data_IF_328405665333
#
_entry.id   IF_328405665333
#
_cell.length_a   1.000
_cell.length_b   1.000
_cell.length_c   1.000
_cell.angle_alpha   90.00
_cell.angle_beta   90.00
_cell.angle_gamma   90.00
#
_symmetry.space_group_name_H-M   'P 1'
#
loop_
_entity.id
_entity.type
_entity.pdbx_description
1 polymer ?
#
# COMPACT_ATOMS: atom_id res chain seq x y z
N UNK A 1 -6.32 19.56 22.53
CA UNK A 1 -5.17 18.30 23.17
C UNK A 1 -4.63 19.06 23.96
N UNK A 2 -3.77 18.70 24.93
CA UNK A 2 -3.07 19.03 26.40
C UNK A 2 -1.75 18.95 26.01
N UNK A 3 -0.59 19.29 26.61
CA UNK A 3 0.83 19.40 26.12
C UNK A 3 1.34 18.38 26.07
N UNK A 4 0.93 17.29 26.63
CA UNK A 4 1.42 15.36 26.75
C UNK A 4 1.00 15.00 25.53
N UNK A 5 -0.78 15.37 24.66
CA UNK A 5 -1.00 14.53 24.01
C UNK A 5 -0.35 15.63 22.57
N UNK A 6 -0.14 16.74 22.76
CA UNK A 6 0.64 17.05 21.78
C UNK A 6 2.21 16.88 21.41
N UNK A 7 3.01 16.86 22.74
CA UNK A 7 4.01 15.63 22.68
C UNK A 7 4.00 14.17 22.59
N UNK A 8 2.87 13.42 22.75
CA UNK A 8 2.96 12.55 21.94
C UNK A 8 2.24 12.33 20.83
N UNK A 9 1.60 12.90 19.57
CA UNK A 9 1.20 13.04 18.81
C UNK A 9 2.69 13.37 17.68
N UNK A 10 3.56 14.07 18.60
CA UNK A 10 4.83 14.01 17.66
C UNK A 10 5.72 12.89 17.25
N UNK A 11 5.77 12.00 19.19
CA UNK A 11 6.37 10.73 19.25
C UNK A 11 5.64 10.11 18.14
N UNK A 12 4.39 9.59 17.67
CA UNK A 12 3.87 9.06 17.20
C UNK A 12 4.16 9.56 16.05
N UNK A 13 4.93 10.22 15.03
CA UNK A 13 5.28 10.97 13.73
C UNK A 13 6.93 10.16 13.87
N UNK A 14 7.09 10.71 14.98
CA UNK A 14 8.81 10.00 15.22
C UNK A 14 8.71 8.14 15.29
N UNK A 15 8.37 7.77 15.60
CA UNK A 15 8.04 6.43 15.62
C UNK A 15 7.49 5.73 14.31
N UNK A 16 6.33 6.08 13.44
CA UNK A 16 5.98 5.82 12.62
C UNK A 16 7.11 6.09 11.14
N UNK A 17 7.20 6.93 11.08
CA UNK A 17 8.60 7.24 10.17
C UNK A 17 9.62 6.50 10.26
N UNK A 18 10.30 6.55 11.55
CA UNK A 18 11.75 5.99 11.93
C UNK A 18 11.83 4.76 11.89
N UNK A 19 10.68 3.61 12.34
CA UNK A 19 10.93 2.64 12.33
C UNK A 19 10.37 2.30 10.59
N UNK A 20 9.44 2.80 9.63
CA UNK A 20 9.34 2.56 8.45
C UNK A 20 10.56 2.93 7.33
N UNK A 21 10.71 4.01 7.80
CA UNK A 21 12.10 4.63 6.97
C UNK A 21 13.28 3.06 7.29
N UNK A 22 13.50 3.13 8.53
CA UNK A 22 14.52 2.15 8.39
C UNK A 22 14.26 0.80 7.74
N UNK A 23 13.05 -0.10 7.89
CA UNK A 23 12.56 -0.76 6.70
C UNK A 23 12.85 -1.03 5.52
N UNK A 24 12.09 0.31 5.23
CA UNK A 24 12.08 0.49 3.79
C UNK A 24 13.52 0.49 3.07
N UNK A 25 13.78 1.58 3.72
CA UNK A 25 16.16 1.54 3.43
C UNK A 25 16.62 0.21 3.71
N UNK A 26 16.12 -0.61 3.89
CA UNK A 26 16.77 -1.80 4.48
C UNK A 26 16.30 -2.87 3.56
N UNK A 27 15.11 -2.80 2.60
CA UNK A 27 14.46 -3.77 1.89
C UNK A 27 14.92 -3.09 0.70
N UNK A 28 15.34 -1.71 0.41
CA UNK A 28 15.69 -1.44 -0.63
C UNK A 28 17.02 -1.74 -1.31
N UNK A 29 17.88 -1.59 -0.50
CA UNK A 29 19.46 -1.99 -0.49
C UNK A 29 19.48 -3.53 -0.54
N UNK A 30 18.20 -4.80 0.35
CA UNK A 30 18.68 -6.31 -0.12
C UNK A 30 18.21 -6.67 -1.84
N UNK A 31 17.05 -5.39 -2.17
CA UNK A 31 16.77 -5.33 -3.40
C UNK A 31 17.69 -5.41 -4.83
N UNK A 32 18.42 -4.17 -4.01
CA UNK A 32 19.46 -2.96 -4.97
C UNK A 32 20.82 -3.46 -5.48
N UNK A 33 21.29 -4.46 -4.44
CA UNK A 33 22.62 -5.39 -4.10
C UNK A 33 22.72 -6.15 -3.94
N UNK A 34 21.18 -7.56 -3.92
CA UNK A 34 21.43 -8.86 -3.81
C UNK A 34 20.16 -9.39 -4.56
N UNK A 35 19.52 -8.58 -4.96
CA UNK A 35 18.13 -9.12 -6.04
C UNK A 35 17.25 -9.62 -5.64
N UNK A 36 17.33 -9.56 -3.78
CA UNK A 36 16.62 -10.43 -2.99
C UNK A 36 15.16 -9.41 -2.95
N UNK A 37 14.01 -9.89 -4.11
CA UNK A 37 12.98 -9.35 -4.02
C UNK A 37 12.06 -10.03 -2.60
N UNK A 38 11.73 -10.86 -2.75
CA UNK A 38 11.35 -11.82 -1.44
C UNK A 38 11.40 -11.20 0.03
N UNK A 39 12.36 -10.76 0.29
CA UNK A 39 12.82 -10.06 1.48
C UNK A 39 12.66 -8.48 1.59
N UNK A 40 12.51 -8.32 0.44
CA UNK A 40 11.80 -6.50 0.15
C UNK A 40 10.38 -6.51 0.58
N UNK A 41 9.56 -7.76 -0.17
CA UNK A 41 8.43 -7.66 -0.41
C UNK A 41 7.84 -7.91 0.98
N UNK A 42 8.70 -8.59 1.82
CA UNK A 42 8.08 -9.37 3.19
C UNK A 42 8.56 -8.08 4.02
N UNK A 43 9.65 -6.88 4.09
CA UNK A 43 9.72 -6.24 4.93
C UNK A 43 8.95 -4.87 4.41
N UNK A 44 8.68 -4.76 3.07
CA UNK A 44 7.64 -3.48 2.99
C UNK A 44 6.45 -4.20 3.93
N UNK A 45 6.21 -5.36 3.69
CA UNK A 45 4.39 -5.93 4.38
C UNK A 45 4.45 -5.56 5.80
N UNK A 46 6.03 -5.58 6.29
CA UNK A 46 6.26 -5.42 7.54
C UNK A 46 6.05 -4.02 8.08
N UNK A 47 6.80 -3.17 7.42
CA UNK A 47 6.72 -1.51 7.27
C UNK A 47 5.42 -1.07 7.73
N UNK A 48 4.29 -1.65 6.82
CA UNK A 48 2.63 -1.82 6.77
C UNK A 48 2.34 -1.65 8.05
N UNK A 49 2.97 -2.27 9.22
CA UNK A 49 3.09 -1.97 10.89
C UNK A 49 3.43 -1.25 11.73
N UNK A 50 3.80 -0.41 10.85
CA UNK A 50 5.36 0.84 11.79
C UNK A 50 3.80 1.60 12.44
N UNK A 51 3.27 1.93 11.34
CA UNK A 51 1.88 3.31 12.10
C UNK A 51 0.89 2.44 13.19
N UNK A 52 0.25 2.00 13.34
CA UNK A 52 -0.26 1.12 14.18
C UNK A 52 0.90 0.92 15.83
N UNK A 53 1.95 -0.06 14.89
CA UNK A 53 3.04 0.14 16.18
C UNK A 53 3.23 0.99 17.31
N UNK A 54 3.01 2.06 16.12
CA UNK A 54 3.30 3.51 17.33
C UNK A 54 2.49 3.70 17.71
N UNK A 55 1.27 3.85 17.52
CA UNK A 55 0.13 4.33 18.23
C UNK A 55 -0.27 3.66 19.47
N UNK A 56 0.37 1.81 19.45
CA UNK A 56 0.21 0.94 20.82
C UNK A 56 1.70 1.77 21.79
N UNK A 57 2.45 1.81 21.35
CA UNK A 57 3.66 2.60 21.90
C UNK A 57 3.11 3.32 22.48
N UNK A 58 2.71 4.65 21.72
CA UNK A 58 2.57 5.98 22.35
C UNK A 58 1.24 5.59 23.35
N UNK A 59 0.19 5.48 22.88
CA UNK A 59 -0.98 5.15 23.80
C UNK A 59 -0.82 4.78 25.26
N UNK A 60 0.23 3.39 25.02
CA UNK A 60 0.14 2.53 26.25
C UNK A 60 1.18 3.11 27.21
N UNK A 61 2.33 3.60 26.64
CA UNK A 61 3.68 4.09 27.54
C UNK A 61 3.78 5.69 27.65
N UNK A 62 3.53 5.98 26.88
CA UNK A 62 3.20 7.74 26.78
C UNK A 62 2.28 8.76 27.47
N UNK A 63 0.62 8.05 27.03
CA UNK A 63 -0.37 8.28 27.33
C UNK A 63 -0.82 7.60 28.19
N UNK A 64 -0.37 6.38 28.35
CA UNK A 64 -1.08 5.35 29.61
C UNK A 64 -2.87 5.75 28.78
N UNK A 65 -3.40 5.44 28.45
CA UNK A 65 -4.48 5.51 27.48
C UNK A 65 -4.95 4.49 26.55
N UNK A 66 -6.42 3.92 26.27
CA UNK A 66 -6.43 3.17 25.43
C UNK A 66 -6.47 3.70 23.94
N UNK A 67 -6.22 2.93 22.73
CA UNK A 67 -5.62 3.49 21.65
C UNK A 67 -6.78 3.68 21.04
N UNK A 68 -8.19 4.15 21.45
CA UNK A 68 -9.41 4.39 20.77
C UNK A 68 -9.68 4.22 19.19
N UNK A 69 -8.80 3.08 18.72
CA UNK A 69 -9.41 2.51 16.98
C UNK A 69 -10.25 1.94 17.71
N UNK A 70 -11.47 1.66 16.79
CA UNK A 70 -12.74 0.72 16.45
C UNK A 70 -12.22 -0.15 15.69
N UNK A 71 -12.35 -1.32 15.90
CA UNK A 71 -11.68 -2.51 15.27
C UNK A 71 -13.14 -3.31 15.00
N UNK A 72 -14.36 -2.53 14.52
CA UNK A 72 -15.33 -3.60 14.71
C UNK A 72 -15.78 -2.87 13.11
N UNK A 73 -15.86 -3.62 12.54
CA UNK A 73 -16.22 -3.77 11.03
C UNK A 73 -17.84 -2.99 10.35
N UNK A 74 -17.81 -1.71 9.83
CA UNK A 74 -19.54 -1.06 10.05
C UNK A 74 -19.72 -1.72 8.47
N UNK A 75 -20.14 -2.75 8.44
CA UNK A 75 -20.75 -3.59 7.37
C UNK A 75 -21.95 -3.68 7.16
N UNK A 76 -22.93 -3.54 7.86
CA UNK A 76 -24.35 -3.40 7.59
C UNK A 76 -24.94 -1.91 6.77
N UNK A 77 -25.65 -2.37 6.39
CA UNK A 77 -25.86 -0.76 5.38
C UNK A 77 -24.73 -0.24 4.51
N UNK A 78 -23.59 -0.69 4.51
CA UNK A 78 -22.46 -0.26 3.67
C UNK A 78 -22.24 -0.98 2.53
N UNK A 79 -22.42 -2.22 1.98
CA UNK A 79 -22.48 -2.89 0.95
C UNK A 79 -22.10 -2.33 -0.49
N UNK A 80 -22.37 -1.17 -0.38
CA UNK A 80 -22.17 -0.39 -1.77
C UNK A 80 -20.84 0.27 -1.87
N UNK A 81 -20.45 0.98 -0.51
CA UNK A 81 -18.99 1.10 -0.46
C UNK A 81 -18.49 -0.20 -0.40
N UNK A 82 -18.33 -1.23 -0.09
CA UNK A 82 -17.45 -2.35 0.16
C UNK A 82 -17.27 -3.15 -1.42
N UNK A 83 -18.13 -3.06 -1.85
CA UNK A 83 -18.59 -3.35 -3.64
C UNK A 83 -17.63 -2.32 -4.53
N UNK A 84 -17.52 -0.85 -4.12
CA UNK A 84 -16.72 -0.22 -4.89
C UNK A 84 -15.21 0.15 -4.05
N UNK A 85 -14.88 -0.13 -2.89
CA UNK A 85 -13.82 -0.37 -2.29
C UNK A 85 -13.14 -1.61 -2.61
N UNK A 86 -13.48 -2.67 -3.17
CA UNK A 86 -13.33 -3.71 -3.89
C UNK A 86 -12.95 -3.73 -5.31
N UNK A 87 -13.95 -3.87 -5.93
CA UNK A 87 -13.61 -3.46 -7.71
C UNK A 87 -13.71 -2.08 -7.90
N UNK A 88 -13.39 -1.21 -7.33
CA UNK A 88 -13.10 0.04 -8.18
C UNK A 88 -11.98 0.42 -8.43
N UNK A 89 -10.49 0.07 -7.69
CA UNK A 89 -9.22 0.10 -8.16
C UNK A 89 -9.19 -0.70 -9.27
N UNK A 90 -9.79 -1.81 -9.92
CA UNK A 90 -9.36 -2.38 -11.13
C UNK A 90 -10.83 -1.76 -11.89
N UNK A 91 -11.71 -1.21 -12.19
CA UNK A 91 -12.08 -0.71 -12.88
C UNK A 91 -11.18 0.54 -13.44
N UNK A 92 -11.25 1.73 -12.50
CA UNK A 92 -10.13 2.75 -12.62
C UNK A 92 -8.95 2.37 -13.47
N UNK A 93 -8.20 0.94 -13.13
CA UNK A 93 -7.04 0.77 -13.71
C UNK A 93 -7.65 0.50 -14.97
N UNK A 94 -8.17 -0.31 -15.61
CA UNK A 94 -9.07 -0.42 -17.00
C UNK A 94 -8.92 0.59 -17.68
N UNK A 95 -10.12 1.42 -17.19
CA UNK A 95 -10.46 2.66 -17.56
C UNK A 95 -9.00 3.64 -18.08
N UNK A 96 -8.22 3.42 -17.30
CA UNK A 96 -6.73 4.46 -17.24
C UNK A 96 -6.21 3.68 -18.30
N UNK A 97 -5.78 2.45 -18.19
CA UNK A 97 -5.03 1.48 -19.77
C UNK A 97 -5.93 2.05 -20.93
N UNK A 98 -7.49 1.53 -21.15
CA UNK A 98 -7.84 1.98 -22.22
C UNK A 98 -7.96 3.63 -22.53
N UNK A 99 -8.15 4.70 -21.71
CA UNK A 99 -7.67 5.66 -22.15
C UNK A 99 -5.83 6.36 -22.70
N UNK A 100 -4.62 5.57 -21.59
CA UNK A 100 -3.81 5.76 -21.86
C UNK A 100 -3.56 4.71 -23.46
N UNK A 101 -3.86 4.08 -23.69
CA UNK A 101 -3.48 3.11 -25.13
C UNK A 101 -4.57 4.15 -26.17
N UNK A 102 -5.44 4.61 -26.20
CA UNK A 102 -6.05 5.24 -26.52
C UNK A 102 -5.60 6.47 -27.38
N UNK A 103 -4.74 7.33 -26.47
CA UNK A 103 -3.57 8.09 -26.44
C UNK A 103 -2.29 8.34 -27.37
N UNK A 104 -2.03 6.73 -26.70
CA UNK A 104 -0.77 6.60 -27.28
C UNK A 104 -0.63 4.80 -27.78
N UNK A 105 -1.37 4.57 -28.52
CA UNK A 105 -1.72 3.53 -29.65
C UNK A 105 -0.44 2.47 -30.00
N UNK A 106 0.65 3.34 -30.17
CA UNK A 106 2.01 2.55 -30.13
C UNK A 106 2.69 2.02 -28.93
N UNK A 107 2.37 1.82 -28.16
CA UNK A 107 3.06 1.69 -26.98
C UNK A 107 2.14 0.70 -26.60
N UNK A 108 0.86 0.41 -26.88
CA UNK A 108 0.09 -1.35 -26.91
C UNK A 108 0.99 -2.22 -27.52
N UNK A 109 1.92 -2.81 -26.69
CA UNK A 109 2.44 -4.02 -26.52
C UNK A 109 1.56 -5.36 -26.87
N UNK A 110 1.11 -6.27 -27.78
CA UNK A 110 0.06 -7.17 -27.74
C UNK A 110 1.11 -8.57 -27.67
N UNK A 111 2.18 -8.31 -28.23
CA UNK A 111 3.33 -9.62 -28.40
C UNK A 111 3.32 -10.15 -26.94
N UNK A 112 3.25 -9.59 -26.13
CA UNK A 112 3.68 -9.65 -24.54
C UNK A 112 5.54 -10.10 -24.52
N UNK A 113 5.76 -9.05 -25.22
CA UNK A 113 7.47 -8.99 -24.97
C UNK A 113 7.55 -8.20 -23.36
N UNK A 114 6.87 -7.02 -22.82
CA UNK A 114 6.74 -6.81 -21.73
C UNK A 114 6.70 -8.21 -20.34
N UNK A 115 6.67 -9.13 -20.80
CA UNK A 115 6.19 -9.70 -19.79
C UNK A 115 7.91 -10.05 -19.29
N UNK A 116 9.10 -10.51 -20.61
CA UNK A 116 10.27 -10.61 -20.08
C UNK A 116 10.73 -9.08 -19.38
N UNK A 117 10.14 -8.13 -19.79
CA UNK A 117 11.05 -6.50 -19.21
C UNK A 117 10.64 -6.75 -17.60
N UNK A 118 9.08 -7.23 -17.22
CA UNK A 118 8.54 -7.17 -15.96
C UNK A 118 9.30 -8.05 -15.03
N UNK A 119 9.25 -9.19 -15.55
CA UNK A 119 10.02 -10.28 -14.57
C UNK A 119 11.51 -10.39 -14.90
N UNK A 120 12.26 -9.71 -15.28
CA UNK A 120 13.89 -9.64 -15.68
C UNK A 120 14.47 -10.66 -16.50
N UNK A 121 13.29 -11.23 -17.68
CA UNK A 121 13.62 -12.00 -18.48
C UNK A 121 13.48 -13.57 -18.25
N UNK A 122 13.02 -13.68 -16.69
CA UNK A 122 12.83 -15.07 -16.40
C UNK A 122 11.20 -15.34 -17.35
N UNK A 123 10.12 -14.97 -17.50
CA UNK A 123 9.10 -14.71 -18.23
C UNK A 123 9.00 -14.09 -19.66
N UNK A 124 8.86 -14.91 -20.62
CA UNK A 124 8.63 -14.86 -21.67
C UNK A 124 7.15 -15.29 -22.65
N UNK A 125 6.53 -15.37 -23.47
CA UNK A 125 5.33 -16.26 -24.25
C UNK A 125 6.03 -17.59 -24.32
N UNK A 126 7.23 -17.63 -24.67
CA UNK A 126 7.79 -19.02 -24.95
C UNK A 126 8.17 -19.43 -23.39
N UNK A 127 8.71 -19.06 -22.92
CA UNK A 127 8.61 -19.94 -21.54
C UNK A 127 7.54 -20.38 -20.72
N UNK A 128 6.20 -19.09 -20.57
CA UNK A 128 5.09 -19.06 -20.18
C UNK A 128 4.27 -20.82 -21.20
N UNK A 129 4.45 -20.81 -21.97
CA UNK A 129 3.69 -21.89 -22.92
C UNK A 129 4.84 -22.86 -22.65
N UNK A 130 5.90 -23.31 -22.37
CA UNK A 130 6.53 -24.29 -22.30
C UNK A 130 6.84 -24.83 -20.70
N UNK A 131 7.04 -24.18 -19.82
CA UNK A 131 7.16 -23.89 -18.48
C UNK A 131 5.55 -24.34 -17.71
N UNK A 132 5.13 -23.44 -17.85
CA UNK A 132 3.50 -23.75 -17.60
C UNK A 132 2.11 -24.39 -18.64
N UNK A 133 2.18 -23.96 -19.57
CA UNK A 133 1.41 -24.78 -21.06
C UNK A 133 0.48 -23.86 -20.74
N UNK A 134 0.51 -22.93 -20.54
CA UNK A 134 -0.22 -21.51 -20.48
C UNK A 134 0.10 -20.43 -21.81
N UNK A 135 -1.00 -20.06 -22.60
CA UNK A 135 -0.25 -18.40 -23.11
C UNK A 135 -0.34 -17.24 -22.38
N UNK A 136 -0.10 -16.03 -23.08
CA UNK A 136 0.09 -14.81 -22.88
C UNK A 136 -1.17 -14.59 -22.24
N UNK A 137 -2.02 -14.47 -23.06
CA UNK A 137 -3.88 -14.15 -22.55
C UNK A 137 -4.52 -15.08 -21.81
N UNK A 138 -3.72 -15.89 -21.31
CA UNK A 138 -4.88 -17.06 -20.37
C UNK A 138 -3.88 -16.66 -18.98
N UNK A 139 -2.69 -16.59 -19.00
CA UNK A 139 -1.40 -15.75 -17.75
C UNK A 139 -2.37 -14.45 -17.41
N UNK A 140 -2.52 -13.70 -18.55
CA UNK A 140 -3.12 -12.26 -18.18
C UNK A 140 -4.54 -12.44 -17.20
N UNK A 141 -5.44 -13.25 -17.95
CA UNK A 141 -6.56 -13.44 -17.64
C UNK A 141 -6.65 -14.09 -15.82
N UNK A 142 -6.30 -14.93 -16.08
CA UNK A 142 -5.45 -15.51 -14.58
C UNK A 142 -5.46 -14.91 -13.31
N UNK A 143 -4.13 -13.99 -13.77
CA UNK A 143 -3.03 -12.69 -12.98
C UNK A 143 -4.60 -11.75 -12.72
N UNK A 144 -5.14 -11.35 -13.40
CA UNK A 144 -6.25 -10.33 -13.36
C UNK A 144 -7.34 -10.88 -12.74
N UNK A 145 -7.52 -12.22 -12.85
CA UNK A 145 -8.32 -12.61 -11.89
C UNK A 145 -7.96 -12.69 -10.49
N UNK A 146 -6.63 -13.48 -9.93
CA UNK A 146 -6.31 -13.39 -8.68
C UNK A 146 -6.57 -11.87 -8.37
N UNK A 147 -5.77 -11.07 -8.94
CA UNK A 147 -5.50 -9.91 -8.48
C UNK A 147 -6.99 -8.95 -8.06
N UNK A 148 -8.03 -9.31 -8.94
CA UNK A 148 -9.24 -8.87 -8.21
C UNK A 148 -9.82 -9.49 -6.85
N UNK A 149 -9.59 -10.72 -6.83
CA UNK A 149 -10.36 -11.78 -5.84
C UNK A 149 -9.48 -12.23 -4.86
N UNK A 150 -8.00 -12.45 -4.59
CA UNK A 150 -7.52 -13.19 -3.89
C UNK A 150 -6.18 -12.31 -3.16
N UNK A 151 -5.79 -11.62 -4.01
CA UNK A 151 -4.69 -10.33 -3.47
C UNK A 151 -5.28 -9.11 -2.49
N UNK A 152 -6.64 -8.91 -2.89
CA UNK A 152 -7.08 -7.86 -1.89
C UNK A 152 -7.12 -8.38 -0.47
N UNK A 153 -7.25 -9.74 -0.51
CA UNK A 153 -7.53 -10.55 0.78
C UNK A 153 -6.19 -10.69 1.49
N UNK A 154 -5.01 -10.45 0.59
CA UNK A 154 -3.68 -11.06 1.29
C UNK A 154 -2.85 -9.57 1.88
N UNK A 155 -3.42 -8.45 0.90
CA UNK A 155 -3.15 -7.75 0.95
C UNK A 155 -3.59 -6.42 2.24
N UNK A 156 -5.00 -6.92 2.71
CA UNK A 156 -5.86 -6.32 3.74
C UNK A 156 -4.95 -6.55 5.42
N UNK A 157 -4.74 -7.56 5.25
CA UNK A 157 -3.49 -7.67 6.73
C UNK A 157 -2.18 -6.39 6.92
N UNK A 158 -1.55 -6.52 5.90
CA UNK A 158 -0.63 -4.98 6.16
C UNK A 158 -1.20 -3.81 6.22
N UNK A 159 -2.14 -3.78 5.44
CA UNK A 159 -3.61 -2.61 5.16
C UNK A 159 -3.97 -2.16 6.30
N UNK A 160 -4.40 -3.37 7.24
CA UNK A 160 -5.22 -2.92 8.41
C UNK A 160 -3.94 -2.48 8.97
N UNK A 161 -3.02 -2.97 9.09
CA UNK A 161 -1.50 -1.76 9.99
C UNK A 161 -1.40 -0.77 9.88
N UNK A 162 -1.50 -0.24 8.43
CA UNK A 162 -1.73 1.07 7.62
C UNK A 162 -2.36 2.13 8.58
N UNK A 163 -3.66 1.61 8.26
CA UNK A 163 -4.87 2.05 8.28
C UNK A 163 -5.10 2.41 9.42
N UNK A 164 -4.93 1.83 10.49
CA UNK A 164 -5.18 1.81 11.63
C UNK A 164 -4.61 2.91 12.51
N UNK A 165 -3.18 3.04 12.05
CA UNK A 165 -2.35 4.19 12.21
C UNK A 165 -2.68 5.37 11.49
N UNK A 166 -2.83 5.53 10.50
CA UNK A 166 -3.42 6.78 9.96
C UNK A 166 -4.69 7.28 9.63
N UNK A 167 -5.63 6.04 9.57
CA UNK A 167 -7.19 6.66 9.89
C UNK A 167 -7.56 6.22 10.70
N UNK A 168 -7.05 5.43 11.71
CA UNK A 168 -7.68 5.71 13.00
C UNK A 168 -6.99 6.56 14.12
N UNK A 169 -5.98 6.67 14.16
CA UNK A 169 -5.12 7.64 14.85
C UNK A 169 -4.67 9.51 14.59
N UNK A 170 -4.64 9.04 13.33
CA UNK A 170 -3.72 10.61 13.00
C UNK A 170 -4.66 11.19 12.20
N UNK A 171 -5.45 10.76 11.26
CA UNK A 171 -6.33 11.57 10.61
C UNK A 171 -7.39 12.64 11.61
N UNK A 172 -8.36 11.56 12.49
CA UNK A 172 -8.98 12.53 13.23
C UNK A 172 -8.32 13.38 14.16
N UNK A 173 -7.04 13.68 14.49
CA UNK A 173 -6.57 14.55 15.46
C UNK A 173 -6.07 15.57 14.19
N UNK A 174 -5.87 15.37 12.95
CA UNK A 174 -5.20 16.55 11.85
C UNK A 174 -6.61 17.07 11.81
N UNK A 175 -7.73 16.53 11.61
CA UNK A 175 -9.58 16.78 10.96
C UNK A 175 -9.94 17.68 12.23
N UNK A 176 -9.80 17.30 13.64
CA UNK A 176 -9.98 18.02 15.02
C UNK A 176 -9.04 19.11 14.82
N UNK A 177 -7.76 19.35 14.77
CA UNK A 177 -7.12 20.90 14.43
C UNK A 177 -7.42 21.68 13.58
N UNK A 178 -7.20 21.41 12.08
CA UNK A 178 -7.06 22.01 10.86
C UNK A 178 -8.13 21.90 9.98
N UNK A 179 -9.58 21.30 10.43
CA UNK A 179 -10.88 21.51 9.64
C UNK A 179 -10.53 20.08 8.70
N UNK A 180 -11.88 19.77 7.79
CA UNK A 180 -11.91 18.59 7.08
C UNK A 180 -11.03 18.61 6.12
N UNK A 181 -11.16 19.29 5.55
CA UNK A 181 -10.17 19.53 4.16
C UNK A 181 -9.02 19.46 4.58
N UNK A 182 -8.34 20.64 5.07
CA UNK A 182 -6.77 20.73 5.47
C UNK A 182 -6.35 19.67 6.06
N UNK A 183 -6.75 19.09 6.97
CA UNK A 183 -6.74 17.81 8.35
C UNK A 183 -6.18 17.07 6.87
N UNK A 184 -7.77 16.36 5.97
CA UNK A 184 -6.86 15.45 4.98
C UNK A 184 -6.24 15.50 3.90
N UNK A 185 -6.12 17.02 3.38
CA UNK A 185 -4.37 17.07 2.51
C UNK A 185 -3.25 17.06 3.30
N UNK A 186 -3.22 17.57 4.87
CA UNK A 186 -1.85 17.54 5.53
C UNK A 186 -1.95 15.90 5.61
N UNK A 187 -2.70 14.83 5.78
CA UNK A 187 -2.85 13.64 5.75
C UNK A 187 -2.57 12.96 4.84
N UNK A 188 -2.89 13.25 3.56
CA UNK A 188 -2.47 12.94 2.30
C UNK A 188 -1.00 13.02 2.15
N UNK A 189 -0.31 14.19 1.97
CA UNK A 189 0.78 14.87 2.78
C UNK A 189 1.90 14.04 3.33
N UNK A 190 1.62 13.80 4.27
CA UNK A 190 2.24 12.78 5.26
C UNK A 190 2.03 11.41 4.55
N UNK A 191 1.34 11.15 4.42
CA UNK A 191 1.45 9.58 3.77
C UNK A 191 2.08 8.99 2.90
N UNK A 192 2.46 10.40 1.84
CA UNK A 192 3.23 10.55 0.36
C UNK A 192 4.41 10.60 1.11
N UNK A 193 4.99 11.62 2.10
CA UNK A 193 6.43 11.49 2.25
C UNK A 193 6.79 10.28 3.12
N UNK A 194 6.05 9.56 3.81
CA UNK A 194 6.18 8.19 4.62
C UNK A 194 7.05 7.59 3.43
N UNK A 195 6.21 6.96 2.13
CA UNK A 195 6.84 6.22 0.78
C UNK A 195 7.84 6.98 0.35
N UNK A 196 8.42 8.12 0.41
CA UNK A 196 9.77 8.73 0.38
C UNK A 196 11.12 7.74 0.10
N UNK A 197 11.56 6.69 1.26
CA UNK A 197 12.56 5.83 0.86
C UNK A 197 12.15 5.09 -0.27
N UNK A 198 10.97 4.47 -0.48
CA UNK A 198 11.06 3.59 -1.48
C UNK A 198 10.79 4.38 -3.06
N UNK A 199 10.45 5.81 -3.20
CA UNK A 199 10.12 6.26 -4.31
C UNK A 199 11.74 6.78 -5.07
N UNK A 200 12.68 7.38 -3.61
CA UNK A 200 13.82 7.62 -4.30
C UNK A 200 15.00 6.23 -4.32
N UNK A 201 14.64 5.64 -3.75
CA UNK A 201 15.95 4.24 -4.02
C UNK A 201 15.37 3.14 -5.26
N UNK A 202 14.07 2.86 -5.66
CA UNK A 202 13.56 1.67 -6.17
C UNK A 202 12.62 2.02 -7.31
N UNK A 203 11.87 3.71 -7.03
CA UNK A 203 10.98 4.36 -8.03
C UNK A 203 11.44 4.62 -9.17
#
# INVERSE_FOLDING_TARGET
MTTKEKQGFGLYFLLAFGMAWLLQVYASLLLLRDGNAAAYQLLLAVSMFCPLVSVLLVQKFWLHQPTGISWRPRLKGNGRYLLAAWFGPAVFTVLAAVLYFAVFPSRLDTSGSWLATAYGGQWTPEALKTELGVTTTSYLIQYGLLAVTLAPLANMIPAVGEEAGWRGYMMPRLKERLGLLNGRLLGGVIWGVWHWPLMLLVG
#
